data_IF_003735902959
#
_entry.id   IF_003735902959
#
_cell.length_a   1.000
_cell.length_b   1.000
_cell.length_c   1.000
_cell.angle_alpha   90.00
_cell.angle_beta   90.00
_cell.angle_gamma   90.00
#
_symmetry.space_group_name_H-M   'P 1'
#
loop_
_entity.id
_entity.type
_entity.pdbx_description
1 polymer ?
#
# COMPACT_ATOMS: atom_id res chain seq x y z
N UNK A 1 8.17 -71.79 -1.98
CA UNK A 1 8.23 -71.10 -2.95
C UNK A 1 7.37 -69.99 -2.13
N UNK A 2 8.50 -68.78 -1.83
CA UNK A 2 7.60 -67.91 -0.92
C UNK A 2 8.02 -66.27 -2.09
N UNK A 3 7.10 -65.92 -2.74
CA UNK A 3 7.25 -64.64 -3.07
C UNK A 3 7.08 -63.07 -2.05
N UNK A 4 8.15 -62.47 -2.15
CA UNK A 4 8.32 -61.48 -1.58
C UNK A 4 7.90 -60.13 -2.46
N UNK A 5 6.24 -59.82 -1.62
CA UNK A 5 6.06 -58.18 -2.23
C UNK A 5 7.10 -57.10 -1.71
N UNK A 6 7.64 -56.28 -2.68
CA UNK A 6 8.72 -55.37 -2.04
C UNK A 6 7.18 -54.28 -2.14
N UNK A 7 6.72 -53.65 -1.65
CA UNK A 7 6.27 -52.28 -1.40
C UNK A 7 6.71 -51.33 -1.43
N UNK A 8 6.86 -50.28 -2.79
CA UNK A 8 7.40 -49.03 -2.59
C UNK A 8 7.12 -47.87 -2.21
N UNK A 9 7.64 -47.18 -1.20
CA UNK A 9 6.90 -46.10 -0.51
C UNK A 9 7.54 -45.09 -1.73
N UNK A 10 6.27 -44.39 -1.71
CA UNK A 10 6.44 -43.23 -2.69
C UNK A 10 6.44 -42.52 -1.55
N UNK A 11 7.62 -41.30 -1.16
CA UNK A 11 7.74 -40.24 -0.20
C UNK A 11 7.60 -39.20 -1.13
N UNK A 12 6.13 -38.59 -1.58
CA UNK A 12 5.60 -37.40 -1.69
C UNK A 12 6.35 -36.36 -1.22
N UNK A 13 7.55 -35.70 -1.40
CA UNK A 13 8.26 -33.90 -0.80
C UNK A 13 6.75 -33.44 -0.83
N UNK A 14 6.43 -32.74 -0.05
CA UNK A 14 5.50 -31.72 -0.06
C UNK A 14 6.54 -30.65 -0.42
N UNK A 15 7.28 -29.59 -1.17
CA UNK A 15 8.05 -28.67 -1.10
C UNK A 15 7.18 -27.35 -0.77
N UNK A 16 6.79 -27.32 0.86
CA UNK A 16 6.51 -25.73 1.01
C UNK A 16 7.10 -24.99 0.69
N UNK A 17 6.71 -24.33 -0.06
CA UNK A 17 6.97 -22.84 -1.17
C UNK A 17 7.10 -21.95 0.14
N UNK A 18 7.97 -21.44 0.98
CA UNK A 18 8.45 -20.36 1.83
C UNK A 18 7.85 -19.33 1.34
N UNK A 19 7.02 -18.48 1.59
CA UNK A 19 7.00 -17.12 1.20
C UNK A 19 7.61 -16.05 1.90
N UNK A 20 8.91 -16.36 0.79
CA UNK A 20 9.67 -14.68 1.78
C UNK A 20 8.95 -13.56 0.99
N UNK A 21 8.60 -12.61 1.92
CA UNK A 21 8.69 -11.36 1.90
C UNK A 21 9.00 -10.50 1.02
N UNK A 22 8.72 -9.78 0.62
CA UNK A 22 9.31 -8.98 -0.96
C UNK A 22 10.44 -7.86 0.01
N UNK A 23 11.80 -7.67 -0.96
CA UNK A 23 12.45 -7.37 -0.10
C UNK A 23 12.64 -6.08 -0.21
N UNK A 24 11.49 -5.41 -1.33
CA UNK A 24 11.44 -3.51 -1.85
C UNK A 24 10.12 -3.64 -2.15
N UNK A 25 9.23 -2.45 -2.17
CA UNK A 25 7.98 -2.16 -2.47
C UNK A 25 7.91 -2.21 -3.94
N UNK A 26 9.16 -2.46 -4.63
CA UNK A 26 9.76 -2.47 -6.33
C UNK A 26 9.37 -4.04 -6.70
N UNK A 27 9.31 -4.72 -5.71
CA UNK A 27 8.77 -6.40 -5.93
C UNK A 27 7.72 -6.56 -6.44
N UNK A 28 6.59 -5.91 -6.06
CA UNK A 28 5.45 -5.68 -6.15
C UNK A 28 4.58 -5.47 -7.09
N UNK A 29 3.14 -5.85 -7.09
CA UNK A 29 1.98 -5.26 -8.32
C UNK A 29 0.92 -5.20 -7.45
N UNK A 30 0.24 -4.25 -7.83
CA UNK A 30 -1.11 -4.30 -7.88
C UNK A 30 -2.46 -4.12 -8.61
N UNK A 31 -3.15 -3.72 -8.57
CA UNK A 31 -4.57 -3.47 -9.66
C UNK A 31 -4.66 -2.30 -9.18
N UNK A 32 -4.88 -0.78 -9.86
CA UNK A 32 -5.56 0.08 -9.71
C UNK A 32 -7.02 0.12 -9.81
N UNK A 33 -7.65 0.91 -9.58
CA UNK A 33 -9.32 1.12 -9.34
C UNK A 33 -9.55 0.85 -10.63
N UNK A 34 -9.64 1.45 -11.96
CA UNK A 34 -9.50 0.83 -13.30
C UNK A 34 -9.26 -0.33 -14.01
N UNK A 35 -8.54 -1.34 -12.78
CA UNK A 35 -8.25 -2.77 -12.87
C UNK A 35 -7.72 -2.90 -13.88
N UNK A 36 -5.78 -1.96 -14.02
CA UNK A 36 -4.88 -2.33 -14.75
C UNK A 36 -3.80 -2.35 -13.71
N UNK A 37 -3.09 -3.60 -14.43
CA UNK A 37 -1.71 -3.89 -13.24
C UNK A 37 -0.91 -2.84 -13.52
N UNK A 38 -0.64 -2.78 -12.17
CA UNK A 38 0.57 -1.52 -11.87
C UNK A 38 1.48 -1.96 -11.13
N UNK A 39 3.10 -2.62 -12.29
CA UNK A 39 4.02 -2.93 -11.16
C UNK A 39 4.75 -1.82 -10.24
N UNK A 40 5.19 -2.07 -9.11
CA UNK A 40 5.81 -1.18 -8.33
C UNK A 40 7.11 -0.62 -8.42
N UNK A 41 7.73 -1.47 -9.47
CA UNK A 41 8.62 -1.52 -10.28
C UNK A 41 8.94 -0.28 -11.08
N UNK A 42 7.84 0.33 -11.93
CA UNK A 42 7.80 2.08 -12.30
C UNK A 42 7.90 2.74 -11.19
N UNK A 43 7.96 2.81 -9.88
CA UNK A 43 8.25 3.75 -9.02
C UNK A 43 9.64 3.50 -8.50
N UNK A 44 10.89 3.10 -8.99
CA UNK A 44 11.88 2.92 -8.81
C UNK A 44 13.00 4.27 -8.92
N UNK A 45 13.88 4.83 -7.66
CA UNK A 45 14.11 6.38 -7.89
C UNK A 45 13.48 7.52 -7.47
N UNK A 46 11.97 6.69 -6.80
CA UNK A 46 10.84 8.09 -6.75
C UNK A 46 10.88 7.64 -5.33
N UNK A 47 10.04 8.36 -5.00
CA UNK A 47 10.24 8.94 -2.90
C UNK A 47 8.53 8.34 -2.89
N UNK A 48 7.98 7.36 -2.56
CA UNK A 48 6.65 6.25 -2.42
C UNK A 48 6.09 7.64 -1.08
N UNK A 49 4.78 7.45 -0.88
CA UNK A 49 3.72 7.79 0.41
C UNK A 49 2.80 6.90 0.24
N UNK A 50 2.70 6.05 0.78
CA UNK A 50 1.44 5.20 0.83
C UNK A 50 0.29 4.95 2.23
N UNK A 51 -0.74 4.77 1.29
CA UNK A 51 -1.67 5.86 2.76
C UNK A 51 -3.02 5.11 2.42
N UNK A 52 -3.24 4.11 3.48
CA UNK A 52 -4.78 3.55 2.98
C UNK A 52 -5.80 4.48 3.60
N UNK A 53 -6.22 4.57 2.90
CA UNK A 53 -7.60 5.47 2.46
C UNK A 53 -9.22 5.44 2.64
N UNK A 54 -10.32 6.14 3.13
CA UNK A 54 -11.85 5.99 3.25
C UNK A 54 -12.60 7.16 2.53
N UNK A 55 -14.06 7.00 1.97
CA UNK A 55 -14.78 7.84 1.72
C UNK A 55 -15.27 8.49 3.05
N UNK A 56 -15.42 7.89 4.07
CA UNK A 56 -16.65 8.27 4.85
C UNK A 56 -15.74 8.03 6.03
N UNK A 57 -15.10 8.45 6.45
CA UNK A 57 -14.01 8.90 7.75
C UNK A 57 -14.09 10.55 8.19
N UNK A 58 -13.82 10.64 9.24
CA UNK A 58 -13.28 11.73 9.95
C UNK A 58 -12.12 12.27 9.28
N UNK A 59 -11.30 11.59 8.75
CA UNK A 59 -10.04 11.99 8.33
C UNK A 59 -10.18 11.98 6.41
N UNK A 60 -11.11 11.85 5.93
CA UNK A 60 -11.40 12.23 4.30
C UNK A 60 -11.11 13.47 3.72
N UNK A 61 -11.41 14.64 4.63
CA UNK A 61 -10.35 15.86 4.04
C UNK A 61 -9.31 15.98 3.71
N UNK A 62 -7.99 15.18 4.36
CA UNK A 62 -6.57 14.48 4.01
C UNK A 62 -6.51 14.60 2.78
N UNK A 63 -7.58 13.86 2.48
CA UNK A 63 -7.16 13.71 0.55
C UNK A 63 -6.92 15.01 -0.15
N UNK A 64 -7.15 16.42 0.52
CA UNK A 64 -6.92 17.62 -0.71
C UNK A 64 -6.02 17.92 -0.11
N UNK A 65 -5.26 17.41 1.44
CA UNK A 65 -4.34 17.81 1.60
C UNK A 65 -2.75 16.96 0.61
N UNK A 66 -2.91 15.54 0.61
CA UNK A 66 -2.11 14.69 -0.24
C UNK A 66 -2.43 15.17 -1.54
N UNK A 67 -3.59 15.41 -1.90
CA UNK A 67 -3.44 16.32 -3.65
C UNK A 67 -2.79 17.14 -3.42
N UNK A 68 -2.61 18.10 -2.49
CA UNK A 68 -1.77 19.82 -2.83
C UNK A 68 -0.41 19.30 -2.62
N UNK A 69 0.06 18.41 -1.78
CA UNK A 69 1.32 17.42 -1.36
C UNK A 69 1.90 16.75 -3.19
N UNK A 70 1.17 16.26 -3.45
CA UNK A 70 1.39 15.46 -4.55
C UNK A 70 1.50 16.53 -6.03
N UNK A 71 1.09 17.02 -5.76
CA UNK A 71 0.85 18.38 -6.82
C UNK A 71 2.30 19.44 -6.83
N UNK A 72 2.56 19.83 -5.67
CA UNK A 72 3.66 20.07 -5.08
C UNK A 72 5.55 19.27 -5.74
N UNK A 73 5.01 18.27 -4.86
CA UNK A 73 6.55 17.38 -5.57
C UNK A 73 6.56 16.32 -6.57
N UNK A 74 5.64 16.07 -6.88
CA UNK A 74 5.42 14.85 -8.20
C UNK A 74 6.32 15.12 -9.06
N UNK A 75 6.92 16.45 -9.27
CA UNK A 75 8.17 16.73 -10.68
C UNK A 75 9.25 16.62 -9.62
N UNK A 76 9.67 16.84 -8.68
CA UNK A 76 10.93 16.11 -8.13
C UNK A 76 11.01 15.04 -7.59
N UNK A 77 9.70 13.97 -7.41
CA UNK A 77 10.01 12.73 -7.92
C UNK A 77 8.95 11.72 -6.24
N UNK A 78 8.14 12.70 -5.94
CA UNK A 78 7.50 12.00 -4.91
C UNK A 78 5.86 11.57 -5.84
N UNK A 79 5.82 10.60 -5.63
CA UNK A 79 4.33 9.54 -5.51
C UNK A 79 3.51 9.42 -4.60
N UNK A 80 2.52 9.92 -4.53
CA UNK A 80 1.26 8.78 -3.26
C UNK A 80 0.51 7.86 -4.90
N UNK A 81 0.67 6.69 -3.33
CA UNK A 81 -0.06 5.57 -3.84
C UNK A 81 -1.54 5.39 -2.34
N UNK A 82 -2.75 5.75 -3.35
CA UNK A 82 -3.77 5.57 -2.54
C UNK A 82 -4.31 3.62 -2.06
N UNK A 83 -4.54 3.45 -1.13
CA UNK A 83 -4.95 1.77 -0.80
C UNK A 83 -6.38 2.21 -0.42
N UNK A 84 -7.34 2.17 -0.55
CA UNK A 84 -9.31 1.97 -0.17
C UNK A 84 -9.09 0.51 0.37
N UNK A 85 -9.69 0.75 2.00
CA UNK A 85 -9.83 -0.06 2.82
C UNK A 85 -10.70 0.10 3.97
N UNK A 86 -11.43 -0.61 3.95
CA UNK A 86 -13.09 -0.80 4.94
C UNK A 86 -12.96 -1.53 6.05
N UNK A 87 -11.50 -1.64 6.39
CA UNK A 87 -11.74 -2.42 7.75
C UNK A 87 -11.09 -1.50 8.65
N UNK A 88 -11.60 -0.30 8.84
CA UNK A 88 -11.83 0.48 9.75
C UNK A 88 -13.20 1.46 9.82
N UNK A 89 -14.22 0.58 10.60
CA UNK A 89 -15.32 1.45 10.95
C UNK A 89 -16.29 1.06 9.80
N UNK A 90 -16.05 0.18 8.69
CA UNK A 90 -16.71 0.14 7.27
C UNK A 90 -17.09 1.37 6.72
N UNK A 91 -15.70 2.26 6.92
CA UNK A 91 -15.68 3.65 6.14
C UNK A 91 -15.59 3.81 4.56
N UNK A 92 -15.34 3.07 3.69
CA UNK A 92 -15.30 2.56 2.86
C UNK A 92 -16.15 1.28 2.07
N UNK A 93 -17.16 1.50 1.66
CA UNK A 93 -18.50 0.45 1.28
C UNK A 93 -18.23 0.62 -0.37
N UNK A 94 -18.20 1.46 -0.67
CA UNK A 94 -18.07 2.05 -2.39
C UNK A 94 -17.45 0.91 -3.23
N UNK A 95 -17.70 0.44 -4.69
CA UNK A 95 -16.92 0.13 -5.31
C UNK A 95 -15.98 0.40 -5.75
N UNK A 96 -14.87 -0.10 -6.63
CA UNK A 96 -14.22 0.86 -7.07
C UNK A 96 -14.04 1.82 -8.17
N UNK A 97 -15.22 2.08 -8.92
CA UNK A 97 -15.40 2.98 -9.67
C UNK A 97 -16.40 4.68 -8.89
N UNK A 98 -16.93 4.00 -7.65
CA UNK A 98 -17.74 4.63 -6.50
C UNK A 98 -16.51 5.95 -6.01
N UNK A 99 -15.83 4.75 -5.89
CA UNK A 99 -14.56 5.42 -4.92
C UNK A 99 -13.57 6.21 -5.85
N UNK A 100 -13.21 5.91 -7.26
CA UNK A 100 -12.67 6.90 -8.28
C UNK A 100 -13.02 7.94 -8.42
N UNK A 101 -14.41 8.33 -8.26
CA UNK A 101 -15.64 9.13 -8.77
C UNK A 101 -15.83 10.12 -7.64
N UNK A 102 -15.55 9.38 -6.14
CA UNK A 102 -15.46 10.42 -5.46
C UNK A 102 -14.19 11.26 -4.79
N UNK A 103 -13.02 10.30 -5.07
CA UNK A 103 -11.77 10.93 -4.81
C UNK A 103 -11.60 12.01 -6.00
N UNK A 104 -12.25 11.86 -7.39
CA UNK A 104 -11.89 12.98 -8.68
C UNK A 104 -13.00 14.47 -7.92
N UNK A 105 -14.19 14.00 -8.07
CA UNK A 105 -14.90 15.23 -7.71
C UNK A 105 -15.00 16.33 -6.57
N UNK A 106 -14.66 15.40 -5.44
CA UNK A 106 -14.75 15.78 -4.23
C UNK A 106 -13.40 16.60 -3.78
N UNK A 107 -12.03 15.91 -4.57
CA UNK A 107 -11.00 16.31 -4.40
C UNK A 107 -9.78 16.69 -5.30
N UNK A 108 -10.20 16.50 -6.68
CA UNK A 108 -9.64 16.28 -7.56
C UNK A 108 -8.36 15.48 -7.69
N UNK A 109 -8.42 14.26 -6.85
CA UNK A 109 -7.03 13.34 -6.73
C UNK A 109 -6.79 12.83 -7.99
N UNK A 110 -5.21 13.09 -8.09
CA UNK A 110 -4.49 12.87 -9.53
C UNK A 110 -3.79 11.89 -9.38
N UNK A 111 -3.36 11.36 -8.43
CA UNK A 111 -2.40 10.35 -7.66
C UNK A 111 -2.82 9.17 -7.82
N UNK A 112 -2.20 7.94 -8.18
CA UNK A 112 -2.66 6.45 -8.19
C UNK A 112 -3.61 5.79 -7.05
N UNK A 113 -4.64 5.47 -7.26
CA UNK A 113 -5.69 4.67 -6.43
C UNK A 113 -5.55 3.32 -6.83
N UNK A 114 -5.33 2.33 -5.83
CA UNK A 114 -5.65 0.88 -6.16
C UNK A 114 -7.09 -0.05 -5.92
N UNK A 115 -7.60 -0.94 -6.30
CA UNK A 115 -8.41 -1.62 -5.75
C UNK A 115 -8.40 -2.12 -4.17
N UNK A 116 -9.54 -2.19 -3.55
CA UNK A 116 -10.05 -2.28 -2.20
C UNK A 116 -9.06 -3.51 -1.46
N UNK A 117 -8.42 -3.37 -0.34
CA UNK A 117 -7.76 -4.40 0.07
C UNK A 117 -7.52 -4.56 1.37
N UNK A 118 -7.27 -5.44 2.28
CA UNK A 118 -6.88 -5.29 3.41
C UNK A 118 -5.53 -5.08 3.85
N UNK A 119 -5.57 -4.41 4.90
CA UNK A 119 -3.81 -3.53 5.26
C UNK A 119 -3.77 -4.16 6.78
N UNK A 120 -4.45 -4.46 7.34
CA UNK A 120 -4.07 -5.33 8.65
C UNK A 120 -5.00 -6.79 8.91
N UNK A 121 -3.77 -7.63 10.09
CA UNK A 121 -4.22 -8.71 10.08
C UNK A 121 -3.68 -9.89 8.99
N UNK A 122 -3.83 -11.22 9.57
CA UNK A 122 -3.20 -11.90 8.95
C UNK A 122 -3.60 -11.67 7.36
N UNK A 123 -4.77 -11.75 6.85
CA UNK A 123 -5.42 -11.89 5.25
C UNK A 123 -4.74 -10.13 4.60
N UNK A 124 -3.96 -9.33 5.04
CA UNK A 124 -3.37 -8.23 4.74
C UNK A 124 -2.83 -8.44 3.68
N UNK A 125 -3.01 -7.40 2.39
CA UNK A 125 -2.13 -7.85 1.56
C UNK A 125 -0.57 -7.23 1.01
N UNK A 126 -0.24 -8.09 0.38
CA UNK A 126 1.11 -8.35 0.39
C UNK A 126 1.96 -7.12 0.13
N UNK A 127 1.35 -5.91 -0.20
CA UNK A 127 1.97 -4.40 0.02
C UNK A 127 1.88 -4.40 1.60
N UNK A 128 0.97 -4.49 2.00
CA UNK A 128 1.03 -4.49 3.53
C UNK A 128 1.72 -4.96 4.13
N UNK A 129 1.70 -6.70 4.21
CA UNK A 129 2.56 -7.08 4.74
C UNK A 129 4.46 -6.28 4.55
N UNK A 130 4.72 -6.19 3.51
CA UNK A 130 6.00 -5.13 3.26
C UNK A 130 5.75 -3.94 4.48
N UNK A 131 5.05 -2.77 3.98
CA UNK A 131 4.83 -1.94 4.78
C UNK A 131 4.65 -1.69 6.04
N UNK A 132 4.07 -2.47 6.69
CA UNK A 132 4.03 -3.19 8.20
C UNK A 132 5.01 -3.49 8.77
N UNK A 133 5.94 -4.53 8.49
CA UNK A 133 6.82 -5.25 8.76
C UNK A 133 7.83 -4.71 9.78
N UNK A 134 8.29 -3.30 9.18
CA UNK A 134 8.79 -2.66 10.44
C UNK A 134 8.18 -1.61 11.30
N UNK A 135 6.90 -0.94 10.96
CA UNK A 135 6.42 0.27 11.64
C UNK A 135 5.36 -0.62 12.09
N UNK A 136 4.86 -1.39 11.97
CA UNK A 136 3.54 -1.88 12.28
C UNK A 136 2.43 -1.64 11.40
N UNK A 137 1.25 -2.12 11.61
CA UNK A 137 -0.23 -1.87 10.71
C UNK A 137 -1.17 -0.27 11.08
N UNK A 138 -1.72 0.10 10.37
CA UNK A 138 -2.40 1.08 10.54
C UNK A 138 -3.37 0.78 11.26
N UNK A 139 -3.52 1.54 13.03
CA UNK A 139 -4.36 1.66 13.65
C UNK A 139 -5.77 2.53 13.10
N UNK A 140 -5.33 3.15 12.34
CA UNK A 140 -7.11 3.91 11.40
C UNK A 140 -6.69 4.15 10.30
N UNK A 141 -8.25 4.67 9.49
CA UNK A 141 -7.80 5.22 8.03
C UNK A 141 -6.52 6.13 7.91
N UNK A 142 -6.23 6.60 6.93
CA UNK A 142 -5.31 7.86 6.58
C UNK A 142 -3.94 7.90 7.27
N UNK A 143 -3.37 6.62 7.80
CA UNK A 143 -1.92 6.02 8.46
C UNK A 143 -0.90 6.28 6.80
N UNK A 144 0.15 6.62 7.25
CA UNK A 144 1.53 6.35 6.04
C UNK A 144 2.83 6.20 6.47
N UNK A 145 3.09 5.66 5.06
CA UNK A 145 4.13 4.91 5.37
C UNK A 145 5.09 5.63 3.93
N UNK A 146 6.08 6.35 4.38
CA UNK A 146 7.09 6.83 3.68
C UNK A 146 8.16 5.48 2.92
N UNK A 147 8.48 5.75 2.12
CA UNK A 147 9.19 4.94 1.11
C UNK A 147 10.61 5.13 0.60
N UNK A 148 11.45 5.11 0.74
CA UNK A 148 12.87 5.61 -0.18
C UNK A 148 12.61 5.24 -1.36
N UNK A 149 13.77 6.18 -2.06
CA UNK A 149 14.00 5.85 -3.61
C UNK A 149 14.43 4.48 -4.21
N UNK A 150 15.00 3.82 -2.69
CA UNK A 150 15.53 2.44 -2.78
C UNK A 150 14.21 1.34 -2.62
N UNK A 151 13.30 1.66 -2.24
CA UNK A 151 12.34 0.73 -2.14
C UNK A 151 11.65 0.80 -0.90
N UNK A 152 12.62 1.40 0.43
CA UNK A 152 12.68 0.54 1.60
C UNK A 152 11.73 1.43 2.54
N UNK A 153 11.24 0.94 3.61
CA UNK A 153 10.25 1.91 4.05
C UNK A 153 11.09 2.95 5.30
N UNK A 154 10.85 4.06 5.08
CA UNK A 154 11.98 5.12 6.19
C UNK A 154 10.88 5.22 6.75
N UNK A 155 9.68 5.76 7.20
CA UNK A 155 8.83 5.57 8.56
C UNK A 155 7.30 6.16 8.36
N UNK A 156 6.90 5.44 9.41
CA UNK A 156 5.22 5.47 9.86
C UNK A 156 5.04 6.82 10.15
N UNK A 157 3.54 7.29 9.45
CA UNK A 157 2.80 8.63 10.57
C UNK A 157 1.57 7.68 10.74
N UNK A 158 0.77 8.33 11.37
CA UNK A 158 -0.25 7.86 12.34
C UNK A 158 -1.52 8.69 11.59
N UNK A 159 -3.07 8.26 11.69
CA UNK A 159 -3.45 9.56 10.87
C UNK A 159 -3.86 10.90 11.19
N UNK A 160 -3.52 11.23 12.43
CA UNK A 160 -3.64 12.29 12.59
C UNK A 160 -3.16 13.49 12.53
N UNK A 161 -1.47 12.85 11.96
CA UNK A 161 -0.49 13.24 10.90
C UNK A 161 -0.97 14.04 9.92
N UNK A 162 -1.47 15.20 9.74
CA UNK A 162 -1.86 15.91 8.22
C UNK A 162 -0.95 16.09 7.45
N UNK A 163 -1.21 15.94 5.24
CA UNK A 163 -0.14 15.76 4.80
C UNK A 163 0.69 17.31 4.42
N UNK A 164 0.11 18.61 5.48
CA UNK A 164 0.73 19.39 5.29
C UNK A 164 1.29 20.02 6.47
N UNK A 165 1.46 19.39 7.25
CA UNK A 165 2.37 19.15 8.59
C UNK A 165 3.73 19.40 8.16
N UNK A 166 4.45 20.01 9.06
CA UNK A 166 5.80 20.26 8.93
C UNK A 166 7.05 18.89 9.19
N UNK A 167 6.35 18.08 10.25
CA UNK A 167 6.74 16.30 10.51
C UNK A 167 6.92 15.87 9.22
N UNK A 168 5.74 15.67 8.55
CA UNK A 168 5.50 14.83 7.10
C UNK A 168 6.63 15.45 5.85
N UNK A 169 6.04 16.66 5.53
CA UNK A 169 6.75 17.61 4.79
C UNK A 169 8.49 18.01 4.56
N UNK A 170 9.04 17.59 5.92
CA UNK A 170 10.34 17.67 6.31
C UNK A 170 11.02 16.08 5.91
N UNK A 171 10.17 14.95 6.11
CA UNK A 171 10.71 13.45 6.09
C UNK A 171 10.55 13.61 4.72
N UNK A 172 9.22 13.79 3.97
CA UNK A 172 9.60 14.09 2.49
C UNK A 172 10.92 14.77 1.58
N UNK A 173 10.56 15.35 1.73
CA UNK A 173 12.02 16.97 1.24
C UNK A 173 13.15 16.19 1.89
N UNK A 174 13.36 15.20 2.75
CA UNK A 174 14.80 14.87 3.50
C UNK A 174 15.02 13.03 2.09
N UNK A 175 13.60 12.66 2.27
CA UNK A 175 13.35 12.06 1.29
C UNK A 175 14.02 12.16 -0.21
N UNK A 176 13.70 13.17 -0.59
CA UNK A 176 13.58 13.70 -1.99
C UNK A 176 15.47 14.21 -2.52
N UNK A 177 16.28 14.06 -1.55
CA UNK A 177 17.36 14.66 -1.66
C UNK A 177 18.62 13.60 -1.83
#
# INVERSE_FOLDING_TARGET
MRLAVAATLLATSLFATERTLPMSLHDLSLRTLDGQEQAFSAYKGKVVLAVNVASECGYTPQYAGLQKLYTEYKDRGLVILGFPCNQFGAQEPGEAAQIQTFCQRNYGVTFPLFQKLDVKGPGKAPVYQFLTAKFGEPAWNFHKYLVGKDGQVLQAFPSKVAPDSAELRTAVEAALR
#
